data_IF_394984995277
#
_entry.id   IF_394984995277
#
_cell.length_a   1.000
_cell.length_b   1.000
_cell.length_c   1.000
_cell.angle_alpha   90.00
_cell.angle_beta   90.00
_cell.angle_gamma   90.00
#
_symmetry.space_group_name_H-M   'P 1'
#
loop_
_entity.id
_entity.type
_entity.pdbx_description
1 polymer ?
#
# COMPACT_ATOMS: atom_id res chain seq x y z
N UNK A 1 7.58 13.05 -18.14
CA UNK A 1 7.97 11.62 -17.82
C UNK A 1 6.73 10.97 -17.53
N UNK A 2 5.94 9.64 -17.57
CA UNK A 2 5.00 9.27 -17.24
C UNK A 2 4.25 8.79 -16.14
N UNK A 3 3.72 9.46 -15.33
CA UNK A 3 3.22 9.16 -14.27
C UNK A 3 2.03 7.91 -14.48
N UNK A 4 2.57 6.97 -14.94
CA UNK A 4 1.57 5.60 -15.05
C UNK A 4 0.81 5.72 -13.27
N UNK A 5 -0.28 6.04 -13.51
CA UNK A 5 -1.25 6.69 -12.26
C UNK A 5 -1.08 5.16 -11.52
N UNK A 6 0.02 4.96 -10.31
CA UNK A 6 -0.15 3.72 -10.25
C UNK A 6 -0.85 3.92 -8.22
N UNK A 7 -2.18 3.72 -8.60
CA UNK A 7 -3.12 3.97 -7.67
C UNK A 7 -2.80 2.74 -6.47
N UNK A 8 -2.85 2.80 -5.27
CA UNK A 8 -2.96 2.09 -4.21
C UNK A 8 -4.17 0.58 -4.88
N UNK A 9 -3.30 -0.73 -4.69
CA UNK A 9 -4.47 -2.01 -4.95
C UNK A 9 -4.97 -1.75 -3.76
N UNK A 10 -4.98 -1.52 -2.50
CA UNK A 10 -5.76 -1.79 -1.34
C UNK A 10 -4.99 -0.89 -0.15
N UNK A 11 -5.65 0.11 0.81
CA UNK A 11 -5.45 0.81 1.97
C UNK A 11 -5.86 0.29 2.90
N UNK A 12 -4.99 0.37 4.14
CA UNK A 12 -5.64 -0.24 5.47
C UNK A 12 -5.36 0.92 6.44
N UNK A 13 -6.30 1.42 7.32
CA UNK A 13 -5.68 2.46 8.33
C UNK A 13 -6.18 2.56 9.27
N UNK A 14 -5.92 3.11 10.47
CA UNK A 14 -6.16 3.61 11.68
C UNK A 14 -5.79 4.92 11.81
N UNK A 15 -7.38 5.90 11.89
CA UNK A 15 -7.65 6.90 12.15
C UNK A 15 -6.41 7.77 11.13
N UNK A 16 -5.61 8.40 11.47
CA UNK A 16 -4.79 9.41 10.87
C UNK A 16 -3.98 8.72 10.48
N UNK A 17 -3.95 7.24 10.71
CA UNK A 17 -2.30 6.52 9.69
C UNK A 17 -3.06 5.78 8.55
N UNK A 18 -2.54 5.79 7.54
CA UNK A 18 -2.79 5.10 6.61
C UNK A 18 -1.37 3.98 5.62
N UNK A 19 -1.66 2.78 5.73
CA UNK A 19 -0.67 2.23 4.43
C UNK A 19 -1.80 2.22 3.40
N UNK A 20 -0.89 2.25 1.98
CA UNK A 20 -1.07 2.29 1.04
C UNK A 20 -0.72 1.39 0.53
N UNK A 21 -1.15 -0.02 -0.33
CA UNK A 21 -0.32 -0.88 -0.85
C UNK A 21 -0.66 -1.00 -2.81
N UNK A 22 0.79 -1.42 -3.14
CA UNK A 22 1.22 -0.94 -4.90
C UNK A 22 1.53 -2.15 -5.12
N UNK A 23 0.39 -2.55 -6.06
CA UNK A 23 1.10 -3.42 -6.92
C UNK A 23 1.81 -2.90 -8.40
N UNK A 24 3.29 -4.07 -8.68
CA UNK A 24 3.99 -3.46 -9.35
C UNK A 24 4.21 -4.24 -10.40
N UNK A 25 3.81 -4.33 -11.98
CA UNK A 25 3.84 -5.23 -12.99
C UNK A 25 5.04 -5.44 -13.10
N UNK A 26 5.39 -6.56 -13.50
CA UNK A 26 6.66 -7.54 -13.87
C UNK A 26 7.45 -6.51 -14.70
N UNK A 27 8.51 -6.72 -14.78
CA UNK A 27 9.70 -5.77 -16.41
C UNK A 27 9.89 -6.91 -17.31
N UNK A 28 9.58 -8.21 -17.12
CA UNK A 28 9.78 -9.40 -17.23
C UNK A 28 8.90 -10.20 -17.97
N UNK A 29 8.61 -11.13 -18.78
CA UNK A 29 7.46 -12.05 -18.97
C UNK A 29 8.09 -13.21 -18.03
N UNK A 30 7.09 -13.65 -17.25
CA UNK A 30 7.52 -14.68 -16.40
C UNK A 30 7.75 -14.28 -14.84
N UNK A 31 8.06 -13.39 -14.75
CA UNK A 31 8.11 -12.41 -13.08
C UNK A 31 6.94 -12.23 -12.76
N UNK A 32 7.08 -12.79 -11.12
CA UNK A 32 5.88 -12.11 -10.52
C UNK A 32 6.02 -10.81 -9.82
N UNK A 33 4.40 -10.22 -10.10
CA UNK A 33 4.14 -8.63 -9.78
C UNK A 33 4.90 -8.73 -8.46
N UNK A 34 5.47 -7.32 -8.23
CA UNK A 34 6.10 -7.00 -7.11
C UNK A 34 4.74 -5.64 -5.76
N UNK A 35 4.74 -5.93 -4.64
CA UNK A 35 4.18 -5.40 -4.20
C UNK A 35 5.15 -4.47 -3.31
N UNK A 36 4.53 -3.19 -2.89
CA UNK A 36 4.97 -2.08 -1.82
C UNK A 36 4.11 -1.76 -1.21
N UNK A 37 4.39 -1.01 0.24
CA UNK A 37 3.67 -0.08 0.70
C UNK A 37 4.03 0.96 1.28
N UNK A 38 3.48 1.95 1.52
CA UNK A 38 3.45 3.09 2.13
C UNK A 38 3.15 4.08 3.46
N UNK A 39 3.36 3.65 4.12
CA UNK A 39 3.36 4.54 5.59
C UNK A 39 2.62 6.21 5.93
N UNK A 40 1.55 6.48 5.70
CA UNK A 40 1.66 8.02 5.68
C UNK A 40 0.69 8.36 7.00
N UNK A 41 0.95 9.14 7.96
CA UNK A 41 0.47 9.59 8.69
C UNK A 41 -0.35 10.86 8.24
N UNK A 42 -2.13 11.05 8.06
CA UNK A 42 -2.75 12.49 8.03
C UNK A 42 -2.90 13.59 9.19
N UNK A 43 -2.55 14.90 9.09
CA UNK A 43 -2.58 15.99 10.35
C UNK A 43 -3.07 17.39 9.64
N UNK A 44 -3.99 17.79 10.61
CA UNK A 44 -3.96 19.26 10.67
C UNK A 44 -2.76 20.06 10.98
N UNK A 45 -3.00 21.54 10.48
CA UNK A 45 -1.94 22.31 10.94
C UNK A 45 -2.79 23.46 11.40
N UNK A 46 -2.11 24.25 11.71
CA UNK A 46 -2.59 25.41 12.05
C UNK A 46 -3.30 26.35 11.97
N UNK A 47 -3.21 25.76 10.37
CA UNK A 47 -4.50 26.72 9.33
C UNK A 47 -5.86 25.90 9.28
N UNK A 48 -5.84 24.80 9.76
CA UNK A 48 -7.09 23.79 10.03
C UNK A 48 -6.84 22.79 8.46
N UNK A 49 -5.41 23.17 7.61
CA UNK A 49 -5.39 22.24 6.36
C UNK A 49 -4.83 20.69 6.77
N UNK A 50 -5.27 20.07 5.92
CA UNK A 50 -4.84 18.48 6.08
C UNK A 50 -3.60 18.55 4.71
N UNK A 51 -2.85 17.43 6.08
CA UNK A 51 -1.27 17.42 5.19
C UNK A 51 -0.86 15.79 5.51
N UNK A 52 -0.19 15.21 4.62
CA UNK A 52 0.76 13.94 5.03
C UNK A 52 1.87 14.14 5.44
N UNK A 53 2.18 13.16 5.99
CA UNK A 53 3.57 13.27 6.31
C UNK A 53 4.15 11.30 6.46
N UNK A 54 4.98 11.74 6.75
CA UNK A 54 6.12 10.06 6.80
C UNK A 54 6.79 10.04 8.16
N UNK A 55 6.82 11.20 8.90
CA UNK A 55 7.30 11.30 10.55
C UNK A 55 5.97 10.66 11.19
N UNK A 56 6.11 9.71 11.76
CA UNK A 56 5.31 9.10 13.62
C UNK A 56 5.54 9.64 14.88
N UNK A 57 4.56 10.54 15.35
CA UNK A 57 4.79 10.57 16.90
C UNK A 57 5.09 9.32 17.66
N UNK A 58 5.52 9.13 18.86
CA UNK A 58 5.40 8.34 20.25
C UNK A 58 4.21 7.81 19.86
N UNK A 59 3.34 8.23 20.16
CA UNK A 59 1.38 7.81 20.11
C UNK A 59 1.20 6.67 18.97
N UNK A 60 2.00 6.90 17.83
CA UNK A 60 1.47 6.13 16.84
C UNK A 60 3.02 5.18 16.45
N UNK A 61 3.93 4.82 17.42
CA UNK A 61 4.39 4.08 17.00
C UNK A 61 3.93 2.34 16.71
N UNK A 62 3.15 2.25 18.16
CA UNK A 62 2.80 0.83 17.88
C UNK A 62 1.35 0.55 17.54
N UNK A 63 0.55 1.34 16.91
CA UNK A 63 -0.48 1.77 16.01
C UNK A 63 -0.06 1.35 14.89
N UNK A 64 0.83 2.00 14.13
CA UNK A 64 1.40 2.20 12.78
C UNK A 64 2.29 0.49 12.93
N UNK A 65 2.72 0.01 13.82
CA UNK A 65 3.39 -1.72 14.06
C UNK A 65 2.08 -2.30 14.05
N UNK A 66 1.00 -2.19 14.38
CA UNK A 66 -0.51 -2.97 14.05
C UNK A 66 -0.74 -2.94 12.69
N UNK A 67 -0.39 -1.80 12.20
CA UNK A 67 -1.18 -1.36 11.07
C UNK A 67 -0.16 -2.06 9.93
N UNK A 68 0.58 -1.81 10.07
CA UNK A 68 2.02 -2.63 9.37
C UNK A 68 1.33 -4.47 9.09
N UNK A 69 1.08 -4.88 9.91
CA UNK A 69 0.63 -6.65 10.30
C UNK A 69 -0.32 -6.35 9.07
N UNK A 70 -1.16 -5.72 9.32
CA UNK A 70 -2.51 -5.76 8.83
C UNK A 70 -2.22 -5.06 6.98
N UNK A 71 -1.39 -4.97 6.87
CA UNK A 71 -1.03 -4.59 5.37
C UNK A 71 -0.39 -5.50 4.88
N UNK A 72 0.45 -6.24 5.88
CA UNK A 72 0.96 -7.82 5.40
C UNK A 72 0.05 -8.74 5.06
N UNK A 73 -0.90 -9.09 6.20
CA UNK A 73 -1.75 -9.90 5.65
C UNK A 73 -2.80 -9.62 4.23
N UNK A 74 -3.17 -8.11 3.89
CA UNK A 74 -3.72 -7.37 2.57
C UNK A 74 -2.81 -7.91 2.09
N UNK A 75 -1.87 -8.02 1.85
CA UNK A 75 -0.49 -8.01 0.62
C UNK A 75 -0.54 -9.58 0.24
N UNK A 76 -0.67 -10.67 1.38
CA UNK A 76 -0.78 -11.67 1.10
C UNK A 76 -2.25 -12.64 0.44
N UNK A 77 -3.36 -11.75 0.50
CA UNK A 77 -4.65 -11.99 -0.10
C UNK A 77 -4.20 -11.89 -1.21
N UNK A 78 -3.49 -10.27 -1.70
CA UNK A 78 -3.53 -9.68 -3.02
C UNK A 78 -2.58 -10.68 -4.02
N UNK A 79 -1.52 -11.25 -3.20
CA UNK A 79 -1.01 -12.23 -4.02
C UNK A 79 -1.26 -13.78 -4.34
N UNK A 80 -2.16 -14.00 -3.12
CA UNK A 80 -3.11 -15.60 -3.21
C UNK A 80 -4.04 -15.16 -4.43
N UNK A 81 -4.37 -13.92 -4.58
CA UNK A 81 -6.04 -13.78 -5.64
C UNK A 81 -4.84 -13.79 -7.11
N UNK A 82 -3.92 -13.41 -7.39
CA UNK A 82 -2.72 -13.29 -8.36
C UNK A 82 -2.02 -14.54 -8.89
N UNK A 83 -1.90 -15.39 -7.89
CA UNK A 83 -1.24 -17.04 -8.36
C UNK A 83 -2.74 -17.54 -8.97
N UNK A 84 -3.97 -17.75 -8.18
CA UNK A 84 -5.42 -18.19 -8.71
C UNK A 84 -5.45 -17.49 -10.45
N UNK A 85 -5.27 -16.68 -10.58
CA UNK A 85 -5.45 -15.46 -12.70
C UNK A 85 -4.07 -16.19 -12.71
N UNK A 86 -4.30 -17.78 -13.52
CA UNK A 86 -3.33 -18.24 -14.32
C UNK A 86 -3.19 -17.63 -15.61
N UNK A 87 -2.09 -17.17 -16.21
CA UNK A 87 -2.28 -16.85 -17.33
C UNK A 87 -2.96 -17.20 -18.80
N UNK A 88 -4.02 -16.12 -19.43
CA UNK A 88 -4.93 -16.69 -20.01
C UNK A 88 -4.25 -17.96 -21.47
N UNK A 89 -5.21 -18.73 -21.80
CA UNK A 89 -4.17 -19.60 -22.80
C UNK A 89 -4.06 -18.64 -23.91
N UNK A 90 -3.05 -18.44 -24.58
CA UNK A 90 -2.97 -17.66 -25.49
C UNK A 90 -3.51 -18.73 -26.68
N UNK A 91 -4.58 -18.33 -27.78
CA UNK A 91 -4.83 -19.26 -28.85
C UNK A 91 -4.28 -18.88 -30.07
#
# INVERSE_FOLDING_TARGET
>A
MSDTNNKPVQEVRDGGLRIAIFRNEPKQEGDRPRYSGKLTRSYRDAQGDWHDTEYLSGTEFLRAARLMEQAYDAELAQRSADKNEAPEPTA
#
